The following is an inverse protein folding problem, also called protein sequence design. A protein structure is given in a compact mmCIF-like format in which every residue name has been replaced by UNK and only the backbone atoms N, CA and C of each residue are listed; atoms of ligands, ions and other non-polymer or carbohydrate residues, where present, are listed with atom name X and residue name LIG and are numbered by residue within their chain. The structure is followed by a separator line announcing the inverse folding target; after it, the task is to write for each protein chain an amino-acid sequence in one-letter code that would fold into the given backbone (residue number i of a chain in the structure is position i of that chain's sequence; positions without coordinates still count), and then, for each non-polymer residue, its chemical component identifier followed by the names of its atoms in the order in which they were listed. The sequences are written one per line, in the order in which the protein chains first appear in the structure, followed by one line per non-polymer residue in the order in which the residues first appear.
data_IF_797818249128
#
_entry.id   IF_797818249128
#
_cell.length_a   1.000
_cell.length_b   1.000
_cell.length_c   1.000
_cell.angle_alpha   90.00
_cell.angle_beta   90.00
_cell.angle_gamma   90.00
#
_symmetry.space_group_name_H-M   'P 1'
#
loop_
_entity.id
_entity.type
_entity.pdbx_description
1 polymer ?
#
# COMPACT_ATOMS: atom_id res chain seq x y z
N UNK A 1 2.18 -3.28 -25.30
CA UNK A 1 1.00 -2.92 -24.78
C UNK A 1 0.11 -4.35 -24.36
N UNK A 2 0.14 -5.22 -23.03
CA UNK A 2 -0.65 -6.29 -22.79
C UNK A 2 -1.80 -5.68 -22.56
N UNK A 3 -3.14 -5.58 -23.05
CA UNK A 3 -4.02 -5.69 -22.56
C UNK A 3 -4.72 -6.82 -21.03
N UNK A 4 -4.71 -6.35 -19.87
CA UNK A 4 -5.10 -7.12 -18.81
C UNK A 4 -6.52 -7.81 -19.64
N UNK A 5 -6.55 -8.66 -20.65
CA UNK A 5 -7.91 -9.32 -20.95
C UNK A 5 -8.62 -10.62 -20.19
N UNK A 6 -7.19 -10.64 -18.62
CA UNK A 6 -7.69 -11.63 -18.17
C UNK A 6 -8.49 -10.92 -16.64
N UNK A 7 -9.89 -10.66 -16.64
CA UNK A 7 -10.04 -9.99 -15.45
C UNK A 7 -10.47 -11.31 -14.72
N UNK A 8 -11.31 -12.61 -15.30
CA UNK A 8 -11.19 -13.77 -14.41
C UNK A 8 -10.13 -14.01 -13.41
N UNK A 9 -8.25 -13.79 -14.30
CA UNK A 9 -7.60 -14.48 -13.30
C UNK A 9 -7.28 -13.35 -12.23
N UNK A 10 -6.89 -12.07 -12.21
CA UNK A 10 -7.06 -11.33 -11.54
C UNK A 10 -7.80 -11.41 -10.45
N UNK A 11 -9.45 -11.42 -10.53
CA UNK A 11 -10.46 -11.81 -9.38
C UNK A 11 -10.19 -13.02 -9.08
N UNK A 12 -9.55 -14.01 -9.41
CA UNK A 12 -8.71 -15.24 -9.10
C UNK A 12 -7.83 -14.70 -7.43
N UNK A 13 -6.72 -14.26 -7.98
CA UNK A 13 -5.79 -14.19 -7.65
C UNK A 13 -5.91 -12.93 -6.10
N UNK A 14 -7.04 -11.73 -6.02
CA UNK A 14 -7.32 -11.20 -5.45
C UNK A 14 -8.10 -11.76 -4.41
N UNK A 15 -9.29 -12.68 -4.66
CA UNK A 15 -9.55 -13.67 -3.90
C UNK A 15 -9.46 -14.72 -2.71
N UNK A 16 -8.09 -15.14 -3.55
CA UNK A 16 -6.97 -16.01 -2.63
C UNK A 16 -5.87 -15.41 -1.98
N UNK A 17 -5.61 -13.61 -2.41
CA UNK A 17 -4.94 -13.24 -1.66
C UNK A 17 -5.61 -12.81 0.11
N UNK A 18 -4.22 -12.86 1.13
CA UNK A 18 -5.15 -12.48 2.32
C UNK A 18 -4.93 -10.72 2.61
N UNK A 19 -3.98 -10.15 1.84
CA UNK A 19 -3.72 -8.95 1.85
C UNK A 19 -3.34 -8.32 0.14
N UNK A 20 -4.48 -7.91 -0.34
CA UNK A 20 -4.44 -7.63 -1.94
C UNK A 20 -4.17 -6.01 -1.61
N UNK A 21 -3.13 -5.87 -1.98
CA UNK A 21 -2.65 -3.68 -2.07
C UNK A 21 -2.54 -3.56 -4.01
N UNK A 22 -3.46 -2.50 -3.53
CA UNK A 22 -3.26 -1.82 -4.89
C UNK A 22 -2.24 -0.93 -5.04
N UNK A 23 -1.57 -0.24 -6.13
CA UNK A 23 -0.97 0.77 -6.58
C UNK A 23 -2.69 1.59 -6.92
N UNK A 24 -2.42 3.04 -6.96
CA UNK A 24 -3.74 4.11 -7.73
C UNK A 24 -4.03 3.34 -8.89
N UNK A 25 -3.31 3.17 -10.01
CA UNK A 25 -3.81 2.71 -11.27
C UNK A 25 -4.49 1.35 -11.46
N UNK A 26 -4.10 0.34 -10.65
CA UNK A 26 -3.97 -0.94 -10.64
C UNK A 26 -5.28 -1.27 -10.00
N UNK A 27 -6.11 -0.31 -8.88
CA UNK A 27 -7.24 -0.54 -8.68
C UNK A 27 -7.90 0.05 -9.53
N UNK A 28 -7.93 1.38 -10.17
CA UNK A 28 -9.17 2.30 -11.18
C UNK A 28 -9.09 0.95 -12.39
N UNK A 29 -7.69 0.43 -12.61
CA UNK A 29 -8.26 -0.77 -13.79
C UNK A 29 -9.17 -1.81 -13.22
N UNK A 30 -8.69 -2.28 -12.35
CA UNK A 30 -9.85 -3.32 -11.84
C UNK A 30 -11.26 -2.84 -11.70
N UNK A 31 -11.33 -1.73 -11.05
CA UNK A 31 -12.44 -1.57 -10.70
C UNK A 31 -13.14 -0.01 -10.90
N UNK A 32 -13.38 -0.61 -12.69
CA UNK A 32 -13.44 1.08 -13.30
C UNK A 32 -14.22 1.99 -13.09
N UNK A 33 -13.93 3.43 -13.52
CA UNK A 33 -14.62 4.87 -12.85
C UNK A 33 -15.27 4.71 -11.79
N UNK A 34 -14.31 4.09 -10.66
CA UNK A 34 -15.21 3.85 -9.43
C UNK A 34 -13.78 4.78 -8.54
N UNK A 35 -14.73 5.72 -7.62
CA UNK A 35 -13.65 6.34 -6.34
C UNK A 35 -12.82 5.60 -5.89
N UNK A 36 -11.84 5.44 -5.41
CA UNK A 36 -10.88 4.47 -4.58
C UNK A 36 -11.53 3.92 -3.53
N UNK A 37 -12.26 4.89 -2.57
CA UNK A 37 -12.87 4.39 -1.65
C UNK A 37 -14.23 3.07 -1.72
N UNK A 38 -14.70 3.77 -2.49
CA UNK A 38 -16.15 3.14 -3.01
C UNK A 38 -15.29 1.44 -3.30
N UNK A 39 -14.26 1.56 -4.34
CA UNK A 39 -13.50 0.45 -5.12
C UNK A 39 -13.11 -0.38 -3.55
N UNK A 40 -12.15 -0.04 -3.01
CA UNK A 40 -11.87 -0.41 -1.97
C UNK A 40 -13.32 -1.35 -0.56
N UNK A 41 -13.97 -0.88 -0.31
CA UNK A 41 -15.30 -1.53 0.40
C UNK A 41 -15.88 -2.43 -0.49
N UNK A 42 -16.03 -2.54 -1.88
CA UNK A 42 -16.72 -3.21 -2.79
C UNK A 42 -15.41 -4.37 -2.47
N UNK A 43 -14.31 -4.08 -3.01
CA UNK A 43 -13.40 -5.39 -2.94
C UNK A 43 -13.39 -5.95 -1.11
N UNK A 44 -13.48 -5.30 -0.25
CA UNK A 44 -13.73 -5.27 0.90
C UNK A 44 -15.09 -6.66 1.10
N UNK A 45 -15.93 -6.08 0.62
CA UNK A 45 -17.32 -6.49 0.83
C UNK A 45 -17.55 -7.93 0.00
N UNK A 46 -16.42 -7.88 -1.18
CA UNK A 46 -16.41 -9.27 -1.89
C UNK A 46 -15.46 -10.70 -1.29
N UNK A 47 -14.57 -10.37 -0.62
CA UNK A 47 -13.71 -11.23 -0.08
C UNK A 47 -13.77 -10.80 1.23
N UNK A 48 -14.54 -10.16 2.44
CA UNK A 48 -13.78 -10.06 3.77
C UNK A 48 -12.29 -9.95 4.30
N UNK A 49 -11.88 -9.53 3.47
CA UNK A 49 -10.45 -9.24 3.95
C UNK A 49 -9.56 -8.12 3.93
N UNK A 50 -8.47 -7.58 4.75
CA UNK A 50 -7.82 -6.73 4.47
C UNK A 50 -7.63 -6.33 2.80
N UNK A 51 -8.01 -5.03 2.47
CA UNK A 51 -7.70 -4.79 1.25
C UNK A 51 -7.03 -3.07 1.05
N UNK A 52 -5.50 -2.74 0.41
CA UNK A 52 -5.28 -1.47 0.39
C UNK A 52 -4.81 -0.83 -0.60
N UNK A 53 -4.90 0.58 -0.81
CA UNK A 53 -4.44 0.98 -1.93
C UNK A 53 -3.12 1.56 -2.05
N UNK A 54 -1.97 2.23 -2.48
CA UNK A 54 -1.12 2.81 -2.12
C UNK A 54 -1.19 4.02 -3.51
N UNK A 55 -1.38 5.38 -3.00
CA UNK A 55 -1.58 6.57 -3.84
C UNK A 55 -0.05 7.53 -3.48
N UNK A 56 1.40 6.88 -3.48
CA UNK A 56 2.51 8.23 -3.40
C UNK A 56 2.25 8.79 -2.29
N UNK A 57 2.50 10.29 -3.07
CA UNK A 57 2.50 11.38 -1.82
C UNK A 57 1.49 11.55 -0.90
N UNK A 58 0.84 10.87 -1.28
CA UNK A 58 -0.95 10.50 -0.87
C UNK A 58 -1.17 9.58 -0.05
N UNK A 59 -0.04 8.97 0.64
CA UNK A 59 0.42 7.53 1.41
C UNK A 59 -0.74 6.36 1.22
N UNK A 60 -1.04 5.62 1.62
CA UNK A 60 -2.07 4.33 2.01
C UNK A 60 -3.12 4.21 2.46
N UNK A 61 -4.38 4.13 1.46
CA UNK A 61 -5.85 3.75 2.35
C UNK A 61 -5.44 2.12 2.59
N UNK A 62 -6.66 1.84 3.65
CA UNK A 62 -6.85 0.70 3.38
C UNK A 62 -8.41 0.16 4.19
N UNK A 63 -8.81 -0.63 3.63
CA UNK A 63 -10.15 -0.45 4.62
C UNK A 63 -10.01 -2.51 5.02
N UNK A 64 -10.46 -2.55 6.70
CA UNK A 64 -10.36 -3.73 7.41
C UNK A 64 -11.54 -3.24 8.71
N UNK A 65 -11.93 -4.43 9.03
CA UNK A 65 -12.82 -4.45 10.01
C UNK A 65 -13.97 -3.46 9.72
N UNK A 66 -14.41 -3.04 8.41
CA UNK A 66 -15.78 -2.90 7.75
C UNK A 66 -15.50 -1.28 8.41
N UNK A 67 -14.00 -0.75 8.16
CA UNK A 67 -13.86 0.82 8.48
C UNK A 67 -12.35 1.01 7.57
N UNK A 68 -12.59 2.37 7.05
CA UNK A 68 -11.43 2.70 6.48
C UNK A 68 -10.17 3.95 6.97
N UNK A 69 -8.96 3.45 6.41
CA UNK A 69 -7.78 3.97 7.35
C UNK A 69 -7.14 4.59 6.49
N UNK A 70 -6.58 5.66 6.61
CA UNK A 70 -5.58 6.34 6.10
C UNK A 70 -4.29 6.49 6.28
N UNK A 71 -2.96 6.13 6.21
CA UNK A 71 -1.70 6.26 6.69
C UNK A 71 -0.94 7.59 5.58
N UNK A 72 -0.70 8.54 6.40
CA UNK A 72 -0.23 9.79 6.18
C UNK A 72 1.31 9.88 5.79
N UNK A 73 1.74 10.35 4.92
CA UNK A 73 3.39 9.98 4.85
C UNK A 73 3.76 11.42 4.65
N UNK A 74 4.54 12.22 5.37
CA UNK A 74 5.57 13.45 5.09
C UNK A 74 5.76 14.01 3.60
N UNK A 75 5.46 15.16 3.70
CA UNK A 75 6.22 15.28 2.25
C UNK A 75 7.68 15.34 2.39
N UNK A 76 8.51 14.72 1.78
CA UNK A 76 9.61 14.64 1.00
C UNK A 76 9.95 14.99 -0.11
N UNK A 77 11.54 15.54 -0.26
CA UNK A 77 11.98 15.60 -1.77
C UNK A 77 12.27 14.58 -2.08
N UNK A 78 11.43 13.76 -3.65
CA UNK A 78 12.01 12.73 -4.06
C UNK A 78 12.68 13.03 -4.67
N UNK A 79 13.60 11.96 -4.95
CA UNK A 79 14.68 12.09 -6.11
C UNK A 79 14.27 10.46 -7.20
N UNK A 80 13.71 9.76 -6.71
CA UNK A 80 13.72 8.85 -7.19
C UNK A 80 12.83 7.56 -6.96
N UNK A 81 11.72 7.28 -8.10
CA UNK A 81 10.64 6.60 -7.84
C UNK A 81 10.54 5.18 -8.06
N UNK A 82 11.31 4.84 -8.81
CA UNK A 82 11.80 3.20 -9.08
C UNK A 82 11.37 2.52 -8.07
N UNK A 83 10.97 1.20 -8.36
CA UNK A 83 10.73 0.32 -7.49
C UNK A 83 10.67 0.70 -6.10
N UNK A 84 9.82 1.53 -6.55
CA UNK A 84 8.68 1.85 -4.86
C UNK A 84 7.60 1.38 -4.31
N UNK A 85 6.96 0.54 -5.02
CA UNK A 85 5.87 -0.34 -5.06
C UNK A 85 6.19 -1.62 -4.45
N UNK A 86 7.24 -1.81 -5.06
CA UNK A 86 7.98 -3.12 -5.17
C UNK A 86 8.73 -3.51 -3.50
N UNK A 87 9.39 -1.94 -2.87
CA UNK A 87 10.17 -2.07 -1.81
C UNK A 87 8.70 -1.86 -0.70
N UNK A 88 8.06 -0.77 -1.04
CA UNK A 88 6.40 -1.43 0.02
C UNK A 88 5.85 -2.77 -0.31
N UNK A 89 5.50 -3.32 -0.75
CA UNK A 89 5.57 -4.85 -0.50
C UNK A 89 6.25 -5.91 -0.08
N UNK A 90 7.27 -5.63 -0.29
CA UNK A 90 8.82 -6.25 0.95
C UNK A 90 8.83 -6.23 2.22
N UNK A 91 8.66 -4.68 2.45
CA UNK A 91 8.50 -4.40 3.63
C UNK A 91 7.11 -4.42 4.60
N UNK A 92 6.24 -4.27 3.86
CA UNK A 92 4.77 -5.18 4.16
C UNK A 92 4.92 -6.60 4.64
N UNK A 93 5.14 -7.34 3.59
CA UNK A 93 5.40 -8.87 4.17
C UNK A 93 6.51 -9.11 5.24
N UNK A 94 7.40 -8.52 5.11
CA UNK A 94 8.12 -8.60 6.35
C UNK A 94 8.18 -8.26 7.60
N UNK A 95 6.98 -7.03 7.80
CA UNK A 95 6.50 -6.80 8.87
C UNK A 95 5.56 -7.96 9.05
N UNK A 96 4.55 -8.51 8.38
CA UNK A 96 3.53 -9.41 8.96
C UNK A 96 4.28 -10.76 9.25
N UNK A 97 5.27 -10.90 9.00
CA UNK A 97 5.82 -12.52 8.76
C UNK A 97 6.74 -11.91 10.53
N UNK A 98 6.80 -11.04 10.67
CA UNK A 98 7.07 -10.80 12.07
C UNK A 98 5.73 -10.37 13.34
N UNK A 99 4.79 -10.93 12.84
CA UNK A 99 3.65 -10.64 13.60
C UNK A 99 3.02 -9.60 13.51
N UNK A 100 3.58 -8.42 13.20
CA UNK A 100 2.78 -7.14 13.19
C UNK A 100 1.57 -7.06 12.56
N UNK A 101 0.79 -6.31 13.53
CA UNK A 101 -0.52 -5.82 12.78
C UNK A 101 -0.65 -5.29 11.30
N UNK A 102 -1.68 -4.83 10.94
CA UNK A 102 -1.62 -4.62 9.80
C UNK A 102 -1.37 -3.29 9.39
N UNK A 103 -1.75 -2.66 11.11
CA UNK A 103 -1.54 -0.97 10.75
C UNK A 103 -0.10 -0.69 10.81
N UNK A 104 0.51 -1.94 11.53
CA UNK A 104 2.25 -1.42 11.77
C UNK A 104 2.80 -1.86 10.71
N UNK A 105 2.19 -2.68 9.77
CA UNK A 105 2.79 -3.07 8.24
C UNK A 105 2.78 -1.65 7.40
N UNK A 106 1.66 -1.69 7.66
CA UNK A 106 1.62 -0.38 6.21
C UNK A 106 2.16 0.61 6.94
N UNK A 107 2.58 1.13 8.32
CA UNK A 107 3.77 2.37 8.70
C UNK A 107 5.01 1.79 8.21
N UNK A 108 5.29 0.42 8.81
CA UNK A 108 6.58 0.08 8.25
C UNK A 108 7.09 0.51 7.17
N UNK A 109 6.07 -0.22 5.82
CA UNK A 109 5.53 -0.26 4.80
C UNK A 109 6.26 0.86 4.19
N UNK A 110 5.41 2.03 4.39
CA UNK A 110 4.92 3.07 3.59
C UNK A 110 6.48 4.13 3.88
N UNK A 111 6.75 4.47 5.44
CA UNK A 111 7.78 4.60 5.81
C UNK A 111 9.55 4.31 4.90
N UNK A 112 9.45 2.55 4.86
CA UNK A 112 10.63 2.16 3.90
C UNK A 112 10.78 3.17 2.39
N UNK A 113 9.56 3.21 2.06
CA UNK A 113 8.78 3.31 0.73
C UNK A 113 9.56 4.62 0.24
N UNK A 114 9.14 5.45 1.38
CA UNK A 114 9.15 7.59 1.23
C UNK A 114 10.56 7.27 1.09
N UNK A 115 11.67 6.68 2.25
CA UNK A 115 12.62 6.80 2.78
C UNK A 115 13.86 6.66 1.29
N UNK A 116 13.65 5.39 0.66
CA UNK A 116 13.64 4.61 -0.46
C UNK A 116 13.81 6.07 -2.08
N UNK A 117 12.18 6.78 -1.92
CA UNK A 117 12.16 7.55 -2.77
C UNK A 117 13.12 8.77 -2.42
N UNK A 118 13.85 9.03 -1.29
CA UNK A 118 14.76 10.08 -1.14
C UNK A 118 16.03 9.90 -1.63
N UNK A 119 16.48 8.65 -2.19
CA UNK A 119 17.71 8.78 -2.73
C UNK A 119 17.72 8.06 -3.82
N UNK A 120 18.37 7.99 -5.01
CA UNK A 120 18.95 7.35 -6.14
C UNK A 120 19.26 5.88 -6.08
N UNK A 121 19.40 5.10 -6.63
CA UNK A 121 20.62 3.82 -7.01
C UNK A 121 19.14 2.37 -7.16
N UNK A 122 17.81 3.06 -7.21
CA UNK A 122 16.68 2.08 -6.93
C UNK A 122 16.91 0.50 -5.35
N UNK A 123 17.11 -0.28 -5.62
CA UNK A 123 16.89 -1.14 -4.59
C UNK A 123 18.10 -1.08 -3.53
N UNK A 124 19.36 -0.47 -3.77
CA UNK A 124 20.31 -0.43 -3.15
C UNK A 124 20.33 0.74 -2.10
N UNK A 125 18.49 1.84 -2.53
CA UNK A 125 18.69 2.82 -1.62
C UNK A 125 17.71 3.10 -0.93
N UNK A 126 17.47 1.16 -0.18
CA UNK A 126 16.53 1.04 0.85
C UNK A 126 17.03 1.40 1.66
N UNK A 127 16.42 1.89 3.03
CA UNK A 127 16.80 2.27 4.22
C UNK A 127 17.47 1.52 5.09
N UNK A 128 17.78 1.69 5.89
CA UNK A 128 18.62 0.46 7.32
C UNK A 128 17.73 0.69 8.23
N UNK A 129 17.04 -0.58 9.09
CA UNK A 129 15.96 -0.53 9.69
C UNK A 129 15.57 0.78 10.81
N UNK A 130 16.95 0.85 11.77
CA UNK A 130 16.86 2.11 12.13
C UNK A 130 16.68 3.59 11.96
N UNK A 131 17.16 3.79 10.45
CA UNK A 131 16.28 5.15 10.05
C UNK A 131 14.59 4.76 9.80
N UNK A 132 14.29 3.98 9.12
CA UNK A 132 13.20 3.52 9.33
C UNK A 132 12.09 3.44 10.44
N UNK A 133 12.76 2.99 11.49
CA UNK A 133 12.35 3.01 13.01
C UNK A 133 11.97 4.21 13.65
N UNK A 134 13.25 4.90 13.25
CA UNK A 134 13.30 7.04 13.71
C UNK A 134 12.10 7.77 12.71
N UNK A 135 11.43 7.07 11.39
CA UNK A 135 11.42 7.60 10.15
C UNK A 135 9.15 7.59 10.10
N UNK A 136 9.13 6.25 11.12
CA UNK A 136 7.84 5.87 11.65
C UNK A 136 7.21 6.80 12.26
N UNK A 137 8.04 7.53 13.38
CA UNK A 137 7.50 8.18 14.50
C UNK A 137 6.55 9.72 13.39
N UNK A 138 7.34 9.88 12.38
CA UNK A 138 6.20 10.79 11.27
C UNK A 138 5.28 10.88 10.52
N UNK A 139 4.92 9.40 10.69
CA UNK A 139 3.58 8.70 10.10
C UNK A 139 2.46 9.42 11.00
N UNK A 140 1.21 9.16 10.25
CA UNK A 140 0.15 9.44 10.89
C UNK A 140 -1.44 8.02 10.83
N UNK A 141 -1.85 7.31 11.31
CA UNK A 141 -2.66 6.85 10.82
C UNK A 141 -4.33 7.27 11.03
N UNK A 142 -5.30 7.64 10.65
CA UNK A 142 -6.65 8.31 10.71
C UNK A 142 -7.61 7.18 10.70
N UNK A 143 -8.18 6.95 11.27
CA UNK A 143 -9.92 6.22 10.86
C UNK A 143 -11.01 7.20 10.47
N UNK A 144 -11.06 6.94 8.84
CA UNK A 144 -12.07 7.96 8.02
C UNK A 144 -13.34 7.72 8.59
N UNK A 145 -14.04 8.56 9.06
CA UNK A 145 -15.93 8.03 8.97
C UNK A 145 -16.54 8.50 7.47
N UNK A 146 -16.63 6.98 7.13
CA UNK A 146 -17.42 6.83 6.00
C UNK A 146 -18.63 6.71 6.16
#
# INVERSE_FOLDING_TARGET
MDNFKNSSSISKIIKNASHPIFSEEGLKTYKKNKNFESALFQIFNETKKFVAVTMGSRGVYWVENNSLYHCKVPKVKTVETNCAGDVFHGAFASALSQHKSNSESILFAAATATLKCMKSGGIYSIPKMSIVNKFIKKLKITKIKW
#
